data_IF_664458917651
#
_entry.id   IF_664458917651
#
_cell.length_a   1.000
_cell.length_b   1.000
_cell.length_c   1.000
_cell.angle_alpha   90.00
_cell.angle_beta   90.00
_cell.angle_gamma   90.00
#
_symmetry.space_group_name_H-M   'P 1'
#
loop_
_entity.id
_entity.type
_entity.pdbx_description
1 polymer ?
#
# COMPACT_ATOMS: atom_id res chain seq x y z
N UNK A 1 25.52 -7.95 -21.45
CA UNK A 1 23.87 -8.32 -21.82
C UNK A 1 23.06 -8.51 -21.03
N UNK A 2 21.93 -7.72 -20.71
CA UNK A 2 20.83 -8.04 -19.65
C UNK A 2 19.85 -8.83 -20.64
N UNK A 3 19.82 -9.84 -19.94
CA UNK A 3 19.29 -11.66 -20.48
C UNK A 3 17.44 -10.98 -20.29
N UNK A 4 16.81 -10.77 -21.76
CA UNK A 4 15.29 -11.16 -21.62
C UNK A 4 14.97 -12.16 -21.03
N UNK A 5 14.75 -12.28 -19.81
CA UNK A 5 14.46 -13.57 -18.83
C UNK A 5 12.70 -13.65 -19.59
N UNK A 6 12.01 -14.67 -20.09
CA UNK A 6 10.68 -15.36 -20.18
C UNK A 6 10.13 -14.40 -19.47
N UNK A 7 8.90 -13.56 -20.43
CA UNK A 7 7.92 -12.82 -20.30
C UNK A 7 6.87 -13.08 -18.93
N UNK A 8 6.95 -12.56 -17.56
CA UNK A 8 6.06 -12.59 -16.54
C UNK A 8 4.64 -12.76 -17.18
N UNK A 9 4.31 -13.86 -17.33
CA UNK A 9 2.79 -14.07 -17.41
C UNK A 9 1.63 -12.96 -16.50
N UNK A 10 2.33 -12.63 -15.32
CA UNK A 10 1.55 -12.48 -14.95
C UNK A 10 2.34 -10.78 -13.95
N UNK A 11 2.07 -9.73 -14.00
CA UNK A 11 2.75 -8.28 -13.70
C UNK A 11 1.61 -7.86 -12.48
N UNK A 12 1.87 -7.32 -11.46
CA UNK A 12 0.99 -6.44 -10.56
C UNK A 12 1.89 -5.01 -10.76
N UNK A 13 0.94 -4.15 -11.22
CA UNK A 13 0.95 -2.83 -11.30
C UNK A 13 -0.03 -1.52 -10.85
N UNK A 14 0.65 -1.01 -10.12
CA UNK A 14 0.10 0.08 -9.30
C UNK A 14 1.21 1.34 -9.59
N UNK A 15 -0.12 2.36 -9.48
CA UNK A 15 0.18 4.31 -9.66
C UNK A 15 0.14 4.48 -8.32
N UNK A 16 1.20 5.51 -7.88
CA UNK A 16 1.93 5.86 -6.91
C UNK A 16 1.26 7.57 -6.72
N UNK A 17 1.11 8.05 -5.49
CA UNK A 17 0.74 9.33 -5.58
C UNK A 17 1.05 9.67 -4.27
N UNK A 18 0.72 11.09 -3.44
CA UNK A 18 0.11 11.17 -2.46
C UNK A 18 -0.85 10.59 -1.50
N UNK A 19 -1.04 10.24 -0.94
CA UNK A 19 -1.99 9.50 0.35
C UNK A 19 -1.71 10.06 1.56
N UNK A 20 -2.82 9.59 2.03
CA UNK A 20 -3.44 9.69 3.21
C UNK A 20 -2.54 11.23 4.24
N UNK A 21 -2.12 12.50 3.87
CA UNK A 21 -1.38 13.53 3.63
C UNK A 21 -0.06 13.49 3.53
N UNK A 22 0.95 12.72 3.28
CA UNK A 22 1.82 12.18 2.85
C UNK A 22 2.14 12.22 1.57
N UNK A 23 3.49 13.02 1.42
CA UNK A 23 4.13 13.34 0.05
C UNK A 23 4.21 11.81 -0.69
N UNK A 24 4.93 11.69 -2.00
CA UNK A 24 5.32 10.37 -2.12
C UNK A 24 6.41 10.39 -1.84
N UNK A 25 7.48 10.73 -1.58
CA UNK A 25 8.70 10.41 -1.00
C UNK A 25 9.21 10.35 0.25
N UNK A 26 7.94 11.15 0.95
CA UNK A 26 7.85 10.74 2.96
C UNK A 26 7.58 8.90 2.68
N UNK A 27 6.45 8.76 1.60
CA UNK A 27 5.45 7.45 1.58
C UNK A 27 6.66 6.51 1.59
N UNK A 28 7.59 6.54 0.17
CA UNK A 28 9.06 5.99 -0.03
C UNK A 28 9.97 5.30 0.92
N UNK A 29 10.45 6.92 1.69
CA UNK A 29 11.37 6.76 2.78
C UNK A 29 10.49 5.66 4.11
N UNK A 30 9.48 5.88 4.46
CA UNK A 30 8.85 4.90 5.33
C UNK A 30 8.36 4.12 4.98
N UNK A 31 8.27 3.35 3.71
CA UNK A 31 8.46 1.94 2.83
C UNK A 31 9.68 1.27 2.88
N UNK A 32 10.95 2.24 2.79
CA UNK A 32 12.21 1.86 3.15
C UNK A 32 12.26 1.42 4.52
N UNK A 33 12.14 2.47 5.55
CA UNK A 33 11.87 1.83 6.89
C UNK A 33 11.55 0.39 7.32
N UNK A 34 10.31 0.44 6.96
CA UNK A 34 9.24 -0.73 6.71
C UNK A 34 10.17 -2.17 6.06
N UNK A 35 10.80 -2.05 4.76
CA UNK A 35 11.92 -2.70 4.40
C UNK A 35 12.67 -3.44 5.52
N UNK A 36 13.51 -2.64 5.77
CA UNK A 36 14.87 -2.46 6.60
C UNK A 36 14.72 -3.13 7.76
N UNK A 37 13.37 -2.84 8.40
CA UNK A 37 13.27 -2.99 9.82
C UNK A 37 12.85 -5.14 9.79
N UNK A 38 11.53 -4.75 8.36
CA UNK A 38 10.98 -6.17 8.17
C UNK A 38 11.99 -7.34 7.78
N UNK A 39 13.31 -6.71 7.42
CA UNK A 39 14.22 -7.78 6.57
C UNK A 39 13.61 -8.21 5.27
N UNK A 40 13.41 -6.77 4.72
CA UNK A 40 12.96 -7.20 3.21
C UNK A 40 11.58 -6.68 2.57
N UNK A 41 10.79 -7.41 4.19
CA UNK A 41 9.03 -6.88 3.74
C UNK A 41 8.53 -5.71 3.94
N UNK A 42 7.99 -5.20 2.69
CA UNK A 42 6.97 -3.73 3.79
C UNK A 42 5.58 -3.91 2.80
N UNK A 43 4.85 -3.22 3.53
CA UNK A 43 3.06 -3.54 2.93
C UNK A 43 3.11 -2.09 1.82
N UNK A 44 2.51 -2.44 1.00
CA UNK A 44 1.57 -0.91 0.69
C UNK A 44 0.25 -0.96 0.34
N UNK A 45 -0.20 0.19 0.95
CA UNK A 45 -2.00 0.41 0.93
C UNK A 45 -2.58 0.50 -0.51
N UNK A 46 -3.48 -0.28 -0.79
CA UNK A 46 -4.17 -0.25 -1.98
C UNK A 46 -5.85 -0.25 -1.56
N UNK A 47 -6.39 1.11 -2.36
CA UNK A 47 -7.67 1.29 -2.01
C UNK A 47 -8.96 -0.34 -2.89
N UNK A 48 -8.32 -0.99 -3.64
CA UNK A 48 -9.23 -2.06 -4.45
C UNK A 48 -9.17 -3.18 -3.77
N UNK A 49 -10.08 -4.24 -4.31
CA UNK A 49 -9.81 -5.31 -3.68
C UNK A 49 -9.00 -6.50 -4.64
N UNK A 50 -8.56 -7.48 -4.29
CA UNK A 50 -7.49 -8.09 -4.92
C UNK A 50 -8.28 -8.92 -6.28
N UNK A 51 -7.69 -9.20 -7.35
CA UNK A 51 -8.24 -9.84 -8.51
C UNK A 51 -8.36 -11.39 -7.96
N UNK A 52 -9.75 -12.29 -8.64
CA UNK A 52 -9.68 -13.24 -8.05
C UNK A 52 -8.68 -14.62 -8.29
N UNK A 53 -7.73 -14.11 -9.26
CA UNK A 53 -6.23 -15.32 -9.73
C UNK A 53 -5.43 -15.08 -8.17
N UNK A 54 -5.56 -14.03 -7.95
CA UNK A 54 -4.62 -13.17 -6.49
C UNK A 54 -4.52 -14.84 -5.57
N UNK A 55 -5.54 -15.39 -5.20
CA UNK A 55 -5.09 -16.57 -3.75
C UNK A 55 -4.85 -18.15 -4.69
N UNK A 56 -5.06 -18.03 -5.57
CA UNK A 56 -4.51 -19.07 -6.40
C UNK A 56 -2.86 -19.13 -6.82
N UNK A 57 -2.40 -17.70 -7.34
CA UNK A 57 -1.57 -17.62 -7.49
C UNK A 57 -0.29 -17.52 -6.56
N UNK A 58 -0.90 -16.78 -5.39
CA UNK A 58 0.20 -16.91 -4.05
C UNK A 58 -0.11 -18.47 -3.27
N UNK A 59 -0.84 -19.49 -3.59
CA UNK A 59 -0.74 -20.55 -3.05
C UNK A 59 0.25 -21.34 -3.93
N UNK A 60 0.10 -21.21 -5.22
CA UNK A 60 1.47 -22.29 -6.50
C UNK A 60 2.43 -20.86 -5.79
N UNK A 61 2.68 -20.29 -5.29
CA UNK A 61 4.18 -19.64 -5.12
C UNK A 61 4.71 -18.89 -6.36
N UNK A 62 3.73 -18.41 -7.25
CA UNK A 62 4.13 -17.75 -8.30
C UNK A 62 4.78 -16.61 -8.59
N UNK A 63 6.23 -16.41 -8.85
CA UNK A 63 6.96 -15.05 -8.66
C UNK A 63 6.07 -14.11 -9.31
N UNK A 64 5.64 -13.09 -8.97
CA UNK A 64 4.52 -11.86 -9.34
C UNK A 64 5.55 -10.71 -9.35
N UNK A 65 6.02 -10.19 -9.73
CA UNK A 65 6.88 -8.68 -9.98
C UNK A 65 5.98 -7.72 -10.05
N UNK A 66 5.86 -6.73 -8.99
CA UNK A 66 5.40 -5.63 -8.54
C UNK A 66 5.64 -4.16 -9.39
N UNK A 67 5.37 -3.51 -9.96
CA UNK A 67 5.73 -2.32 -10.70
C UNK A 67 4.87 -0.96 -10.01
N UNK A 68 5.72 0.15 -9.79
CA UNK A 68 4.84 1.40 -8.96
C UNK A 68 5.19 2.19 -10.01
N UNK A 69 4.54 3.28 -10.44
CA UNK A 69 4.72 4.29 -11.43
C UNK A 69 3.81 5.19 -10.97
N UNK A 70 4.52 6.31 -11.36
CA UNK A 70 4.20 8.05 -10.42
C UNK A 70 2.98 8.42 -10.86
N UNK A 71 1.54 8.58 -10.55
CA UNK A 71 0.86 9.27 -11.46
C UNK A 71 0.87 10.44 -12.08
N UNK A 72 0.23 10.67 -13.17
CA UNK A 72 0.55 11.91 -14.13
C UNK A 72 -0.52 12.91 -13.89
N UNK A 73 -1.50 12.78 -12.78
CA UNK A 73 -2.51 13.11 -12.51
C UNK A 73 -2.30 14.36 -11.24
N UNK A 74 -2.52 15.19 -10.70
CA UNK A 74 -2.49 15.71 -9.24
C UNK A 74 -3.22 14.49 -8.43
N UNK A 75 -3.03 14.47 -6.63
CA UNK A 75 -3.30 14.19 -5.63
C UNK A 75 -4.75 15.08 -5.91
N UNK A 76 -5.55 13.98 -5.04
CA UNK A 76 -7.23 14.40 -4.98
C UNK A 76 -6.68 15.62 -3.91
N UNK A 77 -7.66 16.43 -3.15
CA UNK A 77 -7.50 17.52 -2.28
C UNK A 77 -8.08 16.31 -1.11
N UNK A 78 -8.54 15.63 -0.94
CA UNK A 78 -9.43 14.57 -0.06
C UNK A 78 -7.69 13.35 0.02
N UNK A 79 -6.88 12.80 -0.56
CA UNK A 79 -5.30 12.18 -0.41
C UNK A 79 -4.69 12.72 0.06
N UNK A 80 -3.97 14.30 -0.44
CA UNK A 80 -3.44 15.39 0.52
C UNK A 80 -3.50 15.75 1.51
N UNK A 81 -4.61 16.14 2.23
CA UNK A 81 -5.78 16.67 2.91
C UNK A 81 -6.83 16.09 3.37
N UNK A 82 -6.40 14.83 4.35
CA UNK A 82 -7.79 14.09 4.84
C UNK A 82 -8.49 14.43 5.83
N UNK A 83 -9.76 14.57 5.76
CA UNK A 83 -10.10 15.31 7.16
C UNK A 83 -9.84 13.89 8.33
N UNK A 84 -9.83 12.75 7.96
CA UNK A 84 -9.12 11.34 9.16
C UNK A 84 -8.18 10.67 8.55
N UNK A 85 -7.15 9.92 9.24
CA UNK A 85 -6.56 9.18 9.17
C UNK A 85 -6.65 8.10 10.03
N UNK A 86 -6.38 6.92 9.37
CA UNK A 86 -6.68 5.52 10.10
C UNK A 86 -5.05 4.72 10.10
N UNK A 87 -4.97 3.97 10.94
CA UNK A 87 -3.91 3.05 10.70
C UNK A 87 -4.39 1.71 11.27
N UNK A 88 -3.84 1.28 10.37
CA UNK A 88 -4.44 -0.74 10.53
C UNK A 88 -3.33 -1.65 10.95
N UNK A 89 -4.03 -1.99 11.72
CA UNK A 89 -3.53 -2.89 12.82
C UNK A 89 -3.53 -4.46 12.61
N UNK A 90 -4.48 -5.11 11.59
CA UNK A 90 -4.70 -6.41 11.60
C UNK A 90 -5.02 -6.83 9.87
N UNK A 91 -4.61 -7.60 9.31
CA UNK A 91 -4.78 -8.03 8.26
C UNK A 91 -5.33 -9.71 8.20
N UNK A 92 -6.45 -9.71 7.13
CA UNK A 92 -6.72 -11.78 6.73
C UNK A 92 -5.80 -12.10 5.83
N UNK A 93 -5.37 -13.22 6.44
CA UNK A 93 -4.17 -13.81 5.52
C UNK A 93 -4.64 -14.78 4.31
N UNK A 94 -3.97 -15.49 3.83
CA UNK A 94 -4.48 -16.31 2.67
C UNK A 94 -5.65 -17.60 2.95
N UNK A 95 -5.20 -17.66 4.46
CA UNK A 95 -5.98 -18.88 4.73
C UNK A 95 -7.58 -18.20 5.76
N UNK A 96 -7.66 -17.14 5.37
CA UNK A 96 -8.61 -16.10 5.59
C UNK A 96 -8.77 -15.94 7.68
N UNK A 97 -7.47 -16.23 8.11
CA UNK A 97 -7.24 -15.75 9.50
C UNK A 97 -6.80 -14.70 9.36
N UNK A 98 -7.39 -13.76 10.74
CA UNK A 98 -6.64 -12.39 11.34
C UNK A 98 -5.38 -13.20 11.77
N UNK A 99 -4.82 -11.76 11.68
CA UNK A 99 -3.45 -12.07 11.84
C UNK A 99 -2.65 -10.50 12.13
N UNK A 100 -2.04 -10.18 13.34
CA UNK A 100 -1.61 -9.03 13.75
C UNK A 100 -0.80 -8.42 12.35
N UNK A 101 -0.43 -7.57 12.00
CA UNK A 101 0.66 -6.82 10.89
C UNK A 101 1.88 -7.10 11.61
N UNK A 102 2.86 -7.44 11.09
CA UNK A 102 4.05 -7.65 11.41
C UNK A 102 4.13 -6.24 12.21
N UNK A 103 5.60 -5.78 13.13
CA UNK A 103 6.16 -4.90 14.01
C UNK A 103 6.80 -3.93 13.42
N UNK A 104 7.15 -4.38 12.02
CA UNK A 104 8.09 -3.24 11.05
C UNK A 104 6.79 -2.58 10.45
N UNK A 105 5.52 -3.16 9.71
CA UNK A 105 4.83 -2.63 8.69
C UNK A 105 4.20 -1.04 9.16
N UNK A 106 4.07 -0.19 8.62
CA UNK A 106 2.69 0.99 8.81
C UNK A 106 2.58 0.77 7.97
N UNK A 107 0.38 0.97 7.92
CA UNK A 107 -0.65 0.94 6.83
C UNK A 107 -1.39 1.86 7.93
N UNK A 108 -1.00 2.90 6.94
CA UNK A 108 -2.10 4.42 6.93
C UNK A 108 -2.99 4.67 6.01
N UNK A 109 -4.37 5.14 5.97
CA UNK A 109 -4.97 5.12 5.19
C UNK A 109 -6.18 6.64 5.34
N UNK A 110 -7.26 7.08 4.66
CA UNK A 110 -8.35 7.77 4.82
C UNK A 110 -9.24 7.49 5.54
N UNK A 111 -9.76 7.86 6.69
CA UNK A 111 -10.33 7.28 7.71
C UNK A 111 -12.09 7.37 7.06
N UNK A 112 -12.04 8.24 6.26
CA UNK A 112 -13.47 8.11 5.53
C UNK A 112 -13.92 7.60 4.02
N UNK A 113 -14.52 7.34 3.53
CA UNK A 113 -14.57 6.38 1.99
C UNK A 113 -15.37 8.11 1.42
N UNK A 114 -15.39 7.54 -0.06
CA UNK A 114 -15.80 8.79 -0.71
C UNK A 114 -17.01 9.15 -0.75
N UNK A 115 -17.74 7.98 -0.01
CA UNK A 115 -19.31 8.47 0.24
C UNK A 115 -19.65 9.30 1.65
N UNK A 116 -18.32 9.38 2.26
CA UNK A 116 -18.18 10.46 3.75
C UNK A 116 -18.34 8.61 5.17
N UNK A 117 -18.59 8.24 4.62
CA UNK A 117 -19.03 6.59 5.38
C UNK A 117 -17.52 6.43 6.30
N UNK A 118 -17.12 6.16 7.24
CA UNK A 118 -16.01 5.10 7.89
C UNK A 118 -15.79 4.40 7.29
N UNK A 119 -14.81 4.52 6.94
CA UNK A 119 -13.96 2.93 6.06
C UNK A 119 -13.69 2.04 6.98
N UNK A 120 -14.47 0.75 6.96
CA UNK A 120 -14.39 -0.64 7.33
C UNK A 120 -13.63 -1.58 6.60
N UNK A 121 -13.44 -1.32 5.64
CA UNK A 121 -12.26 -1.98 5.04
C UNK A 121 -11.01 -0.95 3.66
N UNK A 122 -9.88 -1.99 3.95
CA UNK A 122 -8.91 -1.37 2.98
C UNK A 122 -8.10 -2.97 2.99
N UNK A 123 -7.10 -2.85 1.86
CA UNK A 123 -6.30 -3.62 1.21
C UNK A 123 -4.43 -3.49 1.35
N UNK A 124 -3.81 -4.13 1.22
CA UNK A 124 -2.92 -4.04 1.20
C UNK A 124 -1.91 -5.21 0.22
N UNK A 125 -1.03 -4.62 -0.66
CA UNK A 125 -0.16 -5.73 -1.22
C UNK A 125 1.11 -6.08 0.04
N UNK A 126 1.57 -7.33 -0.21
CA UNK A 126 2.73 -7.38 0.15
C UNK A 126 3.56 -7.80 -0.50
N UNK A 127 4.48 -6.66 -0.18
CA UNK A 127 6.26 -6.81 -0.86
C UNK A 127 7.69 -7.36 -0.34
N UNK A 128 7.85 -7.48 -1.29
CA UNK A 128 9.56 -8.19 -0.91
C UNK A 128 10.43 -7.53 -1.75
N UNK A 129 11.74 -6.52 -1.13
CA UNK A 129 12.91 -6.44 -2.22
C UNK A 129 13.96 -6.46 -1.25
N UNK A 130 14.83 -6.78 -1.99
CA UNK A 130 16.25 -7.32 -1.02
C UNK A 130 17.25 -5.27 -1.60
N UNK A 131 16.81 -4.76 -2.41
CA UNK A 131 17.38 -3.56 -2.32
C UNK A 131 16.92 -2.13 -1.66
N UNK A 132 17.23 -0.90 -1.57
CA UNK A 132 17.13 0.59 -0.81
C UNK A 132 15.82 0.49 -1.93
N UNK A 133 14.37 1.03 -1.18
CA UNK A 133 13.54 1.74 -1.81
C UNK A 133 13.60 2.85 -2.29
N UNK A 134 13.86 3.26 -3.29
CA UNK A 134 14.19 4.90 -3.16
C UNK A 134 14.14 5.00 -4.88
N UNK A 135 13.05 6.70 -5.15
CA UNK A 135 12.61 7.18 -6.70
C UNK A 135 13.65 7.33 -7.40
N UNK A 136 13.26 5.88 -8.91
CA UNK A 136 14.10 6.62 -9.65
C UNK A 136 13.64 7.13 -11.15
N UNK A 137 14.40 7.48 -12.13
CA UNK A 137 13.90 7.37 -13.34
C UNK A 137 13.87 6.29 -13.83
N UNK A 138 12.65 5.77 -14.35
CA UNK A 138 12.44 4.48 -14.57
C UNK A 138 12.61 3.86 -16.13
N UNK A 139 12.87 2.63 -16.37
CA UNK A 139 12.12 1.80 -17.29
C UNK A 139 10.77 2.02 -17.94
N UNK A 140 10.80 2.78 -19.37
CA UNK A 140 9.24 2.68 -19.63
C UNK A 140 8.29 1.52 -19.74
N UNK A 141 7.13 1.83 -18.96
CA UNK A 141 6.06 0.64 -19.16
C UNK A 141 4.56 0.99 -19.66
N UNK A 142 4.84 -0.04 -21.01
CA UNK A 142 3.36 0.48 -21.45
C UNK A 142 2.67 -0.28 -21.10
N UNK A 143 1.47 0.03 -20.38
CA UNK A 143 0.63 -0.56 -19.62
C UNK A 143 -0.54 -0.92 -21.10
N UNK A 144 -0.30 -0.61 -22.19
CA UNK A 144 -1.64 -1.00 -22.94
C UNK A 144 -1.28 -2.96 -23.37
N UNK A 145 -0.17 -2.96 -23.33
CA UNK A 145 0.32 -4.03 -24.13
C UNK A 145 -0.08 -5.32 -22.95
N UNK A 146 -1.10 -4.94 -21.60
CA UNK A 146 -1.41 -5.67 -20.80
C UNK A 146 -2.87 -5.65 -20.37
N UNK A 147 -3.54 -6.88 -20.32
CA UNK A 147 -4.98 -6.62 -19.79
C UNK A 147 -5.63 -7.07 -18.16
N UNK A 148 -5.84 -6.65 -17.30
CA UNK A 148 -6.36 -6.84 -16.05
C UNK A 148 -6.48 -8.77 -16.66
N UNK A 149 -6.15 -9.48 -15.00
CA UNK A 149 -5.64 -11.11 -14.95
C UNK A 149 -7.04 -11.50 -14.83
N UNK A 150 -7.59 -11.97 -15.60
CA UNK A 150 -8.44 -13.62 -15.40
C UNK A 150 -9.37 -13.68 -16.64
N UNK A 151 -10.17 -14.70 -16.73
CA UNK A 151 -11.15 -15.07 -17.72
C UNK A 151 -11.04 -14.32 -19.15
N UNK A 152 -12.03 -13.11 -18.51
CA UNK A 152 -12.39 -11.82 -19.57
C UNK A 152 -11.75 -10.31 -18.94
N UNK A 153 -10.32 -11.09 -19.30
CA UNK A 153 -9.49 -9.43 -18.49
C UNK A 153 -9.60 -8.37 -19.83
N UNK A 154 -10.30 -7.15 -19.10
CA UNK A 154 -10.58 -6.11 -20.23
C UNK A 154 -9.36 -5.40 -19.99
N UNK A 155 -9.24 -3.92 -20.94
CA UNK A 155 -8.23 -2.83 -20.41
C UNK A 155 -8.29 -2.53 -19.27
N UNK A 156 -7.07 -1.52 -18.70
CA UNK A 156 -7.02 -1.06 -17.54
C UNK A 156 -7.40 -0.16 -17.58
N UNK A 157 -8.50 0.28 -16.45
CA UNK A 157 -9.39 1.65 -16.69
C UNK A 157 -8.65 2.38 -15.73
N UNK A 158 -8.89 4.11 -16.42
CA UNK A 158 -8.08 5.22 -16.27
C UNK A 158 -8.27 5.55 -14.61
N UNK A 159 -9.15 5.16 -13.91
CA UNK A 159 -9.33 4.99 -12.25
C UNK A 159 -8.54 3.92 -11.49
N UNK A 160 -8.02 2.78 -11.90
CA UNK A 160 -7.49 1.33 -11.50
C UNK A 160 -6.18 1.98 -11.11
N UNK A 161 -5.97 2.02 -10.16
CA UNK A 161 -4.87 2.32 -9.35
C UNK A 161 -3.64 1.11 -9.14
N UNK A 162 -4.29 0.28 -8.63
CA UNK A 162 -3.65 -1.44 -8.46
C UNK A 162 -4.16 -2.46 -9.16
N UNK A 163 -3.37 -3.18 -9.85
CA UNK A 163 -4.09 -4.21 -10.55
C UNK A 163 -3.14 -5.08 -10.60
N UNK A 164 -3.45 -6.80 -11.10
CA UNK A 164 -3.18 -7.42 -11.45
C UNK A 164 -3.06 -7.83 -12.93
N UNK A 165 -2.00 -7.94 -13.85
CA UNK A 165 -1.74 -7.61 -15.06
C UNK A 165 -1.88 -8.80 -15.75
N UNK A 166 -1.92 -9.36 -17.45
CA UNK A 166 -1.37 -10.41 -17.80
C UNK A 166 -1.10 -9.83 -19.26
N UNK A 167 0.34 -10.47 -20.03
CA UNK A 167 0.30 -9.61 -21.38
C UNK A 167 -0.70 -10.19 -22.21
N UNK A 168 -1.11 -8.68 -23.14
CA UNK A 168 -2.19 -9.51 -24.17
C UNK A 168 -0.64 -9.73 -25.26
N UNK A 169 -0.41 -10.72 -25.88
CA UNK A 169 0.40 -11.20 -27.07
C UNK A 169 0.11 -10.38 -28.46
N UNK A 170 -1.81 -10.10 -28.53
CA UNK A 170 -2.29 -9.47 -29.77
C UNK A 170 -1.63 -7.94 -29.83
N UNK A 171 -1.22 -7.42 -28.51
CA UNK A 171 -1.01 -5.63 -29.23
C UNK A 171 0.38 -5.78 -29.30
N UNK A 172 0.97 -4.95 -30.30
CA UNK A 172 2.32 -4.82 -30.02
C UNK A 172 2.49 -3.17 -29.67
N UNK A 173 3.51 -3.00 -28.71
CA UNK A 173 4.24 -2.16 -28.39
C UNK A 173 3.55 -0.51 -28.86
N UNK A 174 3.07 0.38 -28.22
CA UNK A 174 2.63 1.66 -28.36
C UNK A 174 3.78 2.39 -27.43
N UNK A 175 3.45 3.77 -27.78
CA UNK A 175 4.47 4.60 -26.59
C UNK A 175 4.34 4.49 -25.42
N UNK A 176 5.49 4.24 -24.42
CA UNK A 176 5.22 3.99 -23.25
C UNK A 176 4.16 5.03 -22.46
N UNK A 177 3.50 4.98 -22.17
CA UNK A 177 2.90 6.02 -21.08
C UNK A 177 3.14 6.40 -19.87
N UNK A 178 3.05 5.66 -18.70
CA UNK A 178 3.95 5.30 -17.62
C UNK A 178 5.81 5.22 -17.70
N UNK A 179 6.38 5.19 -16.92
CA UNK A 179 7.29 4.19 -15.82
C UNK A 179 7.52 3.43 -14.51
N UNK A 180 8.72 2.46 -14.91
CA UNK A 180 8.47 2.07 -13.62
C UNK A 180 9.52 2.37 -12.71
N UNK A 181 9.06 3.07 -11.60
CA UNK A 181 9.83 4.22 -10.82
C UNK A 181 9.97 3.29 -9.39
N UNK A 182 9.79 2.14 -9.10
CA UNK A 182 10.09 1.65 -8.17
C UNK A 182 9.85 0.43 -8.62
N UNK A 183 10.13 -0.98 -7.90
CA UNK A 183 10.19 -2.33 -8.27
C UNK A 183 10.29 -3.26 -7.15
N UNK A 184 9.30 -4.15 -6.83
CA UNK A 184 9.59 -5.51 -5.80
C UNK A 184 8.94 -6.54 -6.37
N UNK A 185 8.46 -7.31 -5.46
CA UNK A 185 8.46 -8.87 -5.11
C UNK A 185 7.00 -8.83 -4.57
N UNK A 186 5.85 -9.12 -5.40
CA UNK A 186 4.86 -9.20 -4.10
C UNK A 186 5.26 -11.27 -3.38
N UNK A 187 4.69 -11.43 -2.08
CA UNK A 187 5.21 -12.21 -1.43
C UNK A 187 4.37 -12.89 -0.34
N UNK A 188 4.39 -13.83 0.54
CA UNK A 188 3.07 -14.18 1.29
C UNK A 188 1.74 -14.54 0.31
N UNK A 189 0.86 -13.58 1.06
CA UNK A 189 -0.83 -13.74 0.66
C UNK A 189 -1.01 -12.88 -0.49
N UNK A 190 0.41 -11.62 -1.07
CA UNK A 190 0.14 -11.07 -2.05
C UNK A 190 -0.14 -10.02 -1.89
N UNK A 191 -1.87 -9.46 -1.64
CA UNK A 191 -2.71 -8.92 -1.57
C UNK A 191 -4.03 -9.39 0.00
N UNK A 192 -3.80 -8.62 0.70
CA UNK A 192 -4.10 -8.96 1.87
C UNK A 192 -5.36 -7.88 2.05
N UNK A 193 -6.45 -7.98 2.41
CA UNK A 193 -7.61 -7.55 3.31
C UNK A 193 -6.77 -7.13 4.27
N UNK A 194 -7.10 -5.58 4.80
CA UNK A 194 -7.13 -4.79 6.36
C UNK A 194 -8.32 -5.28 7.34
N UNK A 195 -7.95 -5.09 8.33
CA UNK A 195 -8.97 -4.60 9.57
C UNK A 195 -8.37 -3.92 10.94
N UNK A 196 -9.35 -3.88 11.85
CA UNK A 196 -9.42 -2.98 12.83
C UNK A 196 -8.34 -1.94 12.87
N UNK A 197 -8.76 -0.54 11.78
CA UNK A 197 -8.64 0.91 11.38
C UNK A 197 -8.75 0.94 13.38
N UNK A 198 -7.94 2.21 13.28
CA UNK A 198 -7.50 2.84 14.98
C UNK A 198 -7.77 4.10 13.88
N UNK A 199 -8.19 5.54 14.04
CA UNK A 199 -8.09 6.83 14.09
C UNK A 199 -7.05 7.38 14.45
N UNK A 200 -6.31 8.37 13.93
CA UNK A 200 -4.77 8.31 14.23
C UNK A 200 -5.72 10.37 15.51
N UNK A 201 -4.73 10.54 16.22
CA UNK A 201 -4.79 11.56 16.85
C UNK A 201 -4.11 12.84 16.00
N UNK A 202 -4.24 13.80 16.34
CA UNK A 202 -3.70 15.12 15.96
C UNK A 202 -2.22 15.10 16.09
N UNK A 203 -1.86 14.22 17.68
CA UNK A 203 -0.64 14.42 18.00
C UNK A 203 0.29 13.45 17.18
N UNK A 204 -0.48 12.22 16.76
CA UNK A 204 -0.53 11.08 16.43
C UNK A 204 -0.11 11.30 14.72
N UNK A 205 -0.69 12.20 14.05
CA UNK A 205 -0.57 13.10 12.68
C UNK A 205 0.61 13.44 12.55
N UNK A 206 0.60 14.67 13.86
CA UNK A 206 2.20 15.53 13.86
C UNK A 206 3.33 14.31 14.12
N UNK A 207 3.53 13.11 14.70
CA UNK A 207 4.14 12.33 14.59
C UNK A 207 4.46 11.86 13.32
N UNK A 208 3.48 11.57 12.59
CA UNK A 208 3.31 10.27 11.67
C UNK A 208 3.91 11.65 10.08
N UNK A 209 3.53 12.96 10.71
CA UNK A 209 4.22 13.84 9.38
C UNK A 209 5.90 14.45 9.63
N UNK A 210 6.47 14.14 10.87
CA UNK A 210 7.69 14.74 10.69
C UNK A 210 8.50 13.42 11.14
N UNK A 211 7.81 11.99 10.91
CA UNK A 211 8.74 10.75 11.54
C UNK A 211 10.05 11.11 10.41
N UNK A 212 11.10 11.22 11.02
CA UNK A 212 12.51 10.72 10.14
C UNK A 212 13.79 9.74 10.75
N UNK A 213 13.05 8.45 11.30
CA UNK A 213 13.49 7.20 11.38
C UNK A 213 14.69 6.61 10.84
N UNK A 214 15.52 6.67 11.56
CA UNK A 214 17.19 6.48 11.16
C UNK A 214 17.60 4.92 11.20
N UNK A 215 16.86 4.26 12.62
CA UNK A 215 17.28 2.46 12.42
C UNK A 215 15.59 1.78 12.69
N UNK A 216 16.25 0.55 12.51
CA UNK A 216 15.08 -0.59 12.60
C UNK A 216 14.41 -0.26 13.94
N UNK A 217 15.11 -0.31 15.02
CA UNK A 217 14.64 -0.51 16.45
C UNK A 217 13.81 0.95 16.20
N UNK A 218 14.08 1.47 16.27
CA UNK A 218 12.97 3.38 16.49
C UNK A 218 12.25 3.32 15.79
N UNK A 219 12.32 2.47 14.80
CA UNK A 219 11.18 2.43 13.46
C UNK A 219 9.85 1.74 14.14
N UNK A 220 10.09 0.52 14.87
CA UNK A 220 9.16 -0.91 14.91
C UNK A 220 8.70 0.21 16.61
N UNK A 221 9.98 1.07 17.27
CA UNK A 221 8.74 1.76 18.63
C UNK A 221 8.39 2.91 18.00
N UNK A 222 8.31 3.21 17.29
CA UNK A 222 7.63 4.44 16.09
C UNK A 222 6.23 3.96 15.73
N UNK A 223 6.36 2.72 15.18
CA UNK A 223 5.40 2.10 14.55
C UNK A 223 3.92 1.58 15.44
N UNK A 224 4.66 1.07 16.66
CA UNK A 224 3.94 0.67 18.08
C UNK A 224 3.50 1.64 18.61
N UNK A 225 3.85 2.90 18.95
CA UNK A 225 3.22 4.52 19.52
C UNK A 225 1.87 4.23 18.75
N UNK A 226 2.30 4.32 17.06
CA UNK A 226 1.31 4.99 16.08
C UNK A 226 0.01 3.58 15.73
N UNK A 227 0.60 2.94 16.49
CA UNK A 227 -0.68 1.70 16.96
C UNK A 227 -1.48 1.30 17.93
N UNK A 228 -0.62 2.03 18.83
CA UNK A 228 -1.90 2.35 20.54
C UNK A 228 -2.64 3.22 19.89
N UNK A 229 -4.04 2.76 20.51
CA UNK A 229 -5.29 3.80 21.17
C UNK A 229 -4.44 4.70 21.85
N UNK A 230 -4.52 5.52 21.68
CA UNK A 230 -4.70 6.76 22.01
C UNK A 230 -5.58 6.92 23.55
N UNK A 231 -5.19 6.89 24.82
CA UNK A 231 -5.78 7.02 25.76
C UNK A 231 -7.21 7.55 25.63
N UNK A 232 -8.48 7.64 25.60
CA UNK A 232 -9.27 8.20 25.43
C UNK A 232 -9.56 9.12 26.53
N UNK A 233 -9.27 10.39 26.52
CA UNK A 233 -9.28 11.48 27.74
C UNK A 233 -10.79 11.20 28.23
N UNK A 234 -10.92 10.68 29.04
CA UNK A 234 -12.27 9.67 29.71
C UNK A 234 -12.10 11.78 30.38
N UNK A 235 -13.73 12.68 30.19
CA UNK A 235 -14.16 13.70 30.18
C UNK A 235 -14.17 13.79 32.44
N UNK A 236 -13.32 13.88 32.74
CA UNK A 236 -13.73 14.00 33.93
C UNK A 236 -14.49 15.23 34.24
N UNK A 237 -16.07 15.13 33.83
CA UNK A 237 -17.26 15.64 34.32
C UNK A 237 -17.91 15.34 35.17
N UNK A 238 -17.81 14.85 36.18
CA UNK A 238 -18.75 14.41 37.10
C UNK A 238 -17.84 14.14 38.72
N UNK A 239 -17.88 15.25 39.20
CA UNK A 239 -17.92 15.63 40.57
C UNK A 239 -17.53 17.03 40.84
N UNK A 240 -18.45 17.77 40.85
CA UNK A 240 -18.97 19.26 41.78
C UNK A 240 -20.63 19.21 41.76
N UNK A 241 -21.16 18.40 41.84
CA UNK A 241 -22.52 18.49 42.63
C UNK A 241 -22.57 18.73 44.03
N UNK A 242 -22.59 19.76 44.86
CA UNK A 242 -23.32 19.86 46.30
C UNK A 242 -24.40 19.22 46.09
N UNK A 243 -25.21 19.29 47.63
CA UNK A 243 -25.53 19.47 48.52
C UNK A 243 -25.58 18.58 49.87
#
# INVERSE_FOLDING_TARGET
>A
MPSTSIADDFVCWSRMQSEAGQELDKIVQRKENERRAGGGLFFWGVGNAPSKAIPALARLKREVPIYFSIMKSKPKLADSAPSSVVVWRRYIDLHGMERPLPPSALITSRGNSGSGTQKTRHFALVCTWDEKLELKYGRPFDHHMYRNAGPNGGQIGASQVTALLTRDRSVNGAAAQYEVNLEARLTGGYWVRLTDPIPLSDSQIALYNCANVTSSIDWIEFVSELRQRAPTRVDSSLQLGLI
#
